data_IF_195367903047
#
_entry.id   IF_195367903047
#
_cell.length_a   1.000
_cell.length_b   1.000
_cell.length_c   1.000
_cell.angle_alpha   90.00
_cell.angle_beta   90.00
_cell.angle_gamma   90.00
#
_symmetry.space_group_name_H-M   'P 1'
#
loop_
_entity.id
_entity.type
_entity.pdbx_description
1 polymer ?
#
# COMPACT_ATOMS: atom_id res chain seq x y z
N UNK A 1 18.91 -7.61 1.42
CA UNK A 1 18.15 -6.47 0.72
C UNK A 1 17.95 -6.48 -0.61
N UNK A 2 19.06 -6.23 -1.41
CA UNK A 2 19.15 -5.68 -3.42
C UNK A 2 18.30 -7.04 -4.37
N UNK A 3 18.89 -8.55 -3.45
CA UNK A 3 17.94 -9.64 -4.00
C UNK A 3 16.87 -9.80 -3.99
N UNK A 4 15.97 -9.18 -2.86
CA UNK A 4 14.64 -9.21 -2.19
C UNK A 4 13.73 -8.14 -2.96
N UNK A 5 14.75 -7.16 -2.96
CA UNK A 5 14.28 -6.00 -4.06
C UNK A 5 13.95 -6.40 -5.22
N UNK A 6 14.65 -6.89 -6.02
CA UNK A 6 14.42 -7.45 -7.08
C UNK A 6 13.18 -8.78 -7.66
N UNK A 7 13.56 -9.37 -6.66
CA UNK A 7 11.83 -9.87 -6.16
C UNK A 7 10.70 -9.71 -5.81
N UNK A 8 10.71 -9.11 -5.26
CA UNK A 8 9.51 -8.20 -4.97
C UNK A 8 8.95 -6.78 -5.48
N UNK A 9 9.70 -6.67 -6.11
CA UNK A 9 9.67 -5.85 -7.45
C UNK A 9 8.87 -6.31 -8.52
N UNK A 10 9.76 -7.67 -9.00
CA UNK A 10 9.56 -8.51 -9.69
C UNK A 10 7.88 -8.51 -9.97
N UNK A 11 7.68 -9.49 -8.65
CA UNK A 11 6.03 -9.72 -8.29
C UNK A 11 5.23 -8.92 -8.24
N UNK A 12 5.59 -7.96 -7.44
CA UNK A 12 4.58 -6.86 -7.27
C UNK A 12 3.87 -6.11 -8.77
N UNK A 13 4.93 -6.11 -9.86
CA UNK A 13 4.81 -5.82 -11.18
C UNK A 13 3.71 -6.71 -11.68
N UNK A 14 4.09 -8.06 -11.66
CA UNK A 14 3.16 -9.04 -11.70
C UNK A 14 1.89 -8.99 -11.52
N UNK A 15 1.82 -8.63 -10.31
CA UNK A 15 0.58 -9.26 -9.86
C UNK A 15 -0.41 -7.50 -9.72
N UNK A 16 0.81 -6.44 -9.52
CA UNK A 16 -0.18 -5.45 -9.87
C UNK A 16 -0.74 -5.48 -11.30
N UNK A 17 -0.16 -5.87 -12.25
CA UNK A 17 -0.49 -5.58 -14.10
C UNK A 17 -1.80 -6.78 -14.10
N UNK A 18 -1.47 -7.50 -13.39
CA UNK A 18 -2.31 -8.91 -13.53
C UNK A 18 -3.64 -8.82 -12.66
N UNK A 19 -3.67 -8.34 -11.71
CA UNK A 19 -4.95 -8.22 -9.84
C UNK A 19 -5.48 -6.86 -10.09
N UNK A 20 -4.50 -5.79 -10.62
CA UNK A 20 -4.72 -4.11 -10.02
C UNK A 20 -4.19 -3.92 -8.54
N UNK A 21 -3.65 -4.83 -7.64
CA UNK A 21 -3.33 -5.18 -6.25
C UNK A 21 -1.56 -5.19 -5.96
N UNK A 22 -1.26 -4.10 -5.26
CA UNK A 22 0.35 -5.02 -4.79
C UNK A 22 0.08 -5.10 -3.52
N UNK A 23 1.36 -6.19 -3.23
CA UNK A 23 0.79 -6.64 -2.24
C UNK A 23 2.35 -6.06 -1.38
N UNK A 24 2.33 -5.72 -0.17
CA UNK A 24 3.43 -5.14 0.68
C UNK A 24 4.67 -6.26 1.22
N UNK A 25 5.77 -5.42 0.89
CA UNK A 25 6.58 -6.87 1.00
C UNK A 25 7.50 -6.50 2.56
N UNK A 26 7.31 -5.53 2.75
CA UNK A 26 8.23 -5.08 4.34
C UNK A 26 8.28 -6.15 5.07
N UNK A 27 6.74 -6.60 5.34
CA UNK A 27 6.93 -7.70 6.55
C UNK A 27 7.40 -9.29 6.21
N UNK A 28 7.22 -9.70 5.03
CA UNK A 28 8.45 -10.96 4.82
C UNK A 28 9.66 -10.59 4.13
N UNK A 29 10.08 -9.41 4.23
CA UNK A 29 11.18 -9.00 4.40
C UNK A 29 12.00 -9.25 5.52
N UNK A 30 11.39 -8.68 5.88
CA UNK A 30 12.01 -8.53 8.14
C UNK A 30 12.01 -9.98 8.19
N UNK A 31 11.05 -11.45 7.49
CA UNK A 31 11.21 -12.21 8.16
C UNK A 31 12.16 -13.17 7.46
N UNK A 32 12.35 -13.09 6.16
CA UNK A 32 13.17 -13.41 5.61
C UNK A 32 14.76 -12.92 5.70
N UNK A 33 14.56 -11.67 6.46
CA UNK A 33 16.24 -11.36 6.51
C UNK A 33 16.38 -12.32 7.98
N UNK A 34 15.70 -11.76 9.27
CA UNK A 34 15.82 -12.26 9.98
C UNK A 34 16.30 -13.84 9.71
N UNK A 35 15.71 -15.23 9.50
CA UNK A 35 16.00 -16.26 8.81
C UNK A 35 17.17 -16.20 8.43
N UNK A 36 17.22 -16.06 7.68
CA UNK A 36 18.95 -15.51 6.19
C UNK A 36 19.75 -15.14 7.70
N UNK A 37 19.64 -14.06 7.59
CA UNK A 37 21.03 -13.68 8.79
C UNK A 37 21.44 -14.26 10.33
N UNK A 38 20.70 -14.81 11.06
CA UNK A 38 20.37 -15.86 12.17
C UNK A 38 21.12 -17.20 11.68
N UNK A 39 20.54 -17.82 10.35
CA UNK A 39 21.10 -19.02 9.86
C UNK A 39 22.36 -19.28 9.46
N UNK A 40 22.38 -18.29 8.01
CA UNK A 40 23.70 -18.24 7.59
C UNK A 40 24.68 -17.25 8.03
N UNK A 41 24.58 -16.46 8.46
CA UNK A 41 25.88 -15.42 9.05
C UNK A 41 25.96 -15.50 10.45
N UNK A 42 25.14 -16.23 11.66
CA UNK A 42 24.93 -16.68 13.01
C UNK A 42 24.77 -15.32 13.94
N UNK A 43 24.60 -14.13 12.93
CA UNK A 43 24.17 -12.80 13.60
C UNK A 43 23.02 -12.54 13.94
N UNK A 44 22.87 -11.91 15.40
CA UNK A 44 21.70 -11.64 15.47
C UNK A 44 21.87 -9.91 15.74
N UNK A 45 21.05 -8.99 14.51
CA UNK A 45 21.21 -7.58 14.73
C UNK A 45 20.03 -7.37 14.15
N UNK A 46 19.84 -6.50 15.15
CA UNK A 46 18.18 -5.58 14.59
C UNK A 46 18.55 -4.60 13.34
N UNK A 47 19.70 -3.69 13.05
CA UNK A 47 20.20 -3.24 12.26
C UNK A 47 20.10 -3.86 11.22
N UNK A 48 20.77 -4.80 11.14
CA UNK A 48 21.29 -5.70 10.01
C UNK A 48 20.23 -6.13 9.33
N UNK A 49 19.12 -6.37 9.88
CA UNK A 49 17.67 -7.24 9.79
C UNK A 49 16.83 -5.24 8.93
N UNK A 50 17.15 -4.76 9.84
CA UNK A 50 16.56 -3.45 9.56
C UNK A 50 16.26 -2.79 8.22
N UNK A 51 17.64 -3.03 7.70
CA UNK A 51 18.45 -2.37 6.40
C UNK A 51 18.00 -3.48 5.28
N UNK A 52 18.74 -4.62 5.69
CA UNK A 52 17.62 -5.60 4.64
C UNK A 52 15.82 -5.51 4.23
N UNK A 53 15.42 -5.08 5.07
CA UNK A 53 13.82 -5.34 5.13
C UNK A 53 13.66 -3.74 4.50
N UNK A 54 14.36 -2.67 4.85
CA UNK A 54 14.37 -1.38 3.96
C UNK A 54 14.52 -1.47 2.54
N UNK A 55 15.85 -2.35 2.37
CA UNK A 55 16.22 -2.09 0.62
C UNK A 55 15.16 -3.39 0.30
N UNK A 56 14.69 -4.15 0.62
CA UNK A 56 13.98 -5.18 0.01
C UNK A 56 12.24 -4.50 -0.17
N UNK A 57 12.07 -3.79 0.55
CA UNK A 57 10.76 -3.42 0.05
C UNK A 57 10.91 -1.83 -0.58
N UNK A 58 12.14 -1.15 -0.77
CA UNK A 58 12.13 -0.25 -1.96
C UNK A 58 12.13 -0.51 -3.13
N UNK A 59 12.42 -1.77 -3.83
CA UNK A 59 11.80 -2.38 -4.60
C UNK A 59 10.37 -2.65 -5.16
N UNK A 60 9.96 -3.15 -4.14
CA UNK A 60 8.39 -3.01 -3.78
C UNK A 60 7.49 -2.07 -4.40
N UNK A 61 8.11 -0.90 -3.55
CA UNK A 61 7.53 0.38 -3.87
C UNK A 61 7.88 1.13 -5.09
N UNK A 62 8.57 1.04 -5.61
CA UNK A 62 9.04 1.73 -6.85
C UNK A 62 8.43 0.40 -7.81
N UNK A 63 8.31 -0.70 -7.99
CA UNK A 63 7.02 -0.89 -8.82
C UNK A 63 6.09 -0.80 -8.81
N UNK A 64 5.32 -0.50 -6.69
CA UNK A 64 4.19 0.05 -7.17
C UNK A 64 3.51 1.66 -7.83
N UNK A 65 4.46 2.39 -7.56
CA UNK A 65 4.77 3.79 -8.12
C UNK A 65 4.49 3.56 -9.88
N UNK A 66 5.63 2.59 -10.41
CA UNK A 66 5.24 2.67 -12.05
C UNK A 66 4.18 1.90 -12.12
N UNK A 67 3.66 0.60 -12.00
CA UNK A 67 2.54 -0.03 -12.40
C UNK A 67 1.15 0.99 -12.28
N UNK A 68 0.98 1.72 -11.29
CA UNK A 68 -0.54 2.60 -11.24
C UNK A 68 -0.47 3.79 -12.05
N UNK A 69 0.92 4.44 -12.87
CA UNK A 69 0.94 5.40 -13.59
C UNK A 69 1.58 5.09 -14.96
N UNK A 70 2.52 4.32 -15.37
CA UNK A 70 3.07 4.04 -16.55
C UNK A 70 1.92 3.52 -17.32
N UNK A 71 1.28 2.65 -16.90
CA UNK A 71 0.33 1.89 -18.17
C UNK A 71 -0.95 2.29 -18.80
N UNK A 72 -0.54 3.74 -18.25
CA UNK A 72 -1.71 5.32 -19.01
C UNK A 72 -0.95 5.41 -19.79
N UNK A 73 -0.16 5.95 -20.04
CA UNK A 73 0.98 6.23 -21.31
C UNK A 73 0.92 4.84 -22.29
N UNK A 74 0.89 3.76 -22.32
CA UNK A 74 0.81 2.38 -22.76
C UNK A 74 -0.53 2.61 -23.73
N UNK A 75 -1.86 3.08 -22.38
CA UNK A 75 -3.05 3.32 -23.41
C UNK A 75 -3.42 4.69 -24.29
N UNK A 76 -2.49 5.37 -23.61
CA UNK A 76 -2.79 6.99 -24.30
C UNK A 76 -2.24 6.63 -25.96
N UNK A 77 -0.76 5.92 -25.78
CA UNK A 77 0.25 5.08 -26.93
C UNK A 77 -0.92 4.42 -28.19
N UNK A 78 -1.81 3.67 -27.30
CA UNK A 78 -2.51 2.69 -28.17
C UNK A 78 -3.91 3.23 -29.02
N UNK A 79 -3.81 4.38 -28.55
CA UNK A 79 -5.10 5.40 -28.86
C UNK A 79 -5.05 5.67 -30.20
N UNK A 80 -5.73 5.59 -31.24
CA UNK A 80 -5.69 6.33 -32.66
C UNK A 80 -5.34 7.55 -32.83
N UNK A 81 -4.44 8.27 -33.19
CA UNK A 81 -4.36 10.33 -33.26
C UNK A 81 -3.80 10.64 -31.68
N UNK A 82 -3.44 10.11 -30.86
CA UNK A 82 -2.79 10.48 -29.22
C UNK A 82 -1.56 11.52 -29.41
N UNK A 83 -0.71 10.96 -30.68
CA UNK A 83 0.46 11.61 -30.98
C UNK A 83 0.90 10.78 -29.41
N UNK A 84 1.13 10.22 -28.54
CA UNK A 84 1.99 9.30 -27.65
C UNK A 84 2.40 8.61 -28.25
N UNK A 85 3.70 8.15 -28.17
CA UNK A 85 4.51 7.01 -28.55
C UNK A 85 4.97 6.02 -26.91
N UNK A 86 4.80 5.12 -27.30
CA UNK A 86 4.99 3.95 -25.69
C UNK A 86 6.61 4.24 -25.26
N UNK A 87 6.30 4.18 -24.28
CA UNK A 87 7.71 4.80 -23.72
C UNK A 87 8.82 3.49 -23.68
N UNK A 88 9.99 3.74 -23.68
CA UNK A 88 11.21 2.52 -24.22
C UNK A 88 11.28 2.27 -22.80
N UNK A 89 12.44 1.23 -22.68
CA UNK A 89 12.61 0.86 -21.30
C UNK A 89 13.94 1.33 -20.54
N UNK A 90 14.89 2.16 -21.43
CA UNK A 90 15.42 3.13 -21.29
C UNK A 90 14.84 3.92 -20.54
N UNK A 91 13.79 4.86 -21.47
CA UNK A 91 12.85 6.17 -20.51
C UNK A 91 12.31 5.43 -19.31
N UNK A 92 11.53 4.30 -19.17
CA UNK A 92 10.72 4.13 -17.97
C UNK A 92 11.88 3.77 -16.95
N UNK A 93 13.33 3.18 -16.62
CA UNK A 93 14.54 3.35 -16.24
C UNK A 93 14.91 4.54 -15.49
N UNK A 94 14.84 5.55 -16.70
CA UNK A 94 15.38 7.25 -16.25
C UNK A 94 14.08 7.49 -15.04
N UNK A 95 12.98 7.54 -15.54
CA UNK A 95 11.58 7.79 -14.75
C UNK A 95 11.81 7.53 -13.58
N UNK A 96 12.21 5.93 -13.39
CA UNK A 96 12.03 5.24 -12.10
C UNK A 96 13.26 5.64 -11.23
N UNK A 97 14.54 5.88 -11.96
CA UNK A 97 16.05 6.56 -11.32
C UNK A 97 15.29 7.58 -10.55
N UNK A 98 15.25 8.82 -11.18
CA UNK A 98 14.89 10.53 -11.05
C UNK A 98 13.92 10.26 -10.07
N UNK A 99 12.77 9.64 -10.00
CA UNK A 99 11.58 9.49 -9.30
C UNK A 99 12.14 8.99 -7.69
N UNK A 100 12.70 8.09 -7.71
CA UNK A 100 13.76 7.66 -6.52
C UNK A 100 14.31 8.66 -5.73
N UNK A 101 15.54 9.01 -6.58
CA UNK A 101 16.14 10.51 -6.44
C UNK A 101 15.29 11.30 -5.69
N UNK A 102 14.41 11.99 -6.00
CA UNK A 102 13.28 12.75 -6.10
C UNK A 102 12.64 12.73 -4.83
N UNK A 103 12.17 11.27 -4.47
CA UNK A 103 11.97 10.50 -3.08
C UNK A 103 12.85 10.48 -1.82
N UNK A 104 14.10 10.57 -2.31
CA UNK A 104 15.21 10.46 -0.82
C UNK A 104 15.07 11.94 -0.56
N UNK A 105 15.03 13.07 -1.89
CA UNK A 105 15.96 14.54 -1.75
C UNK A 105 14.06 15.39 -1.20
N UNK A 106 12.91 14.65 -1.77
CA UNK A 106 12.33 15.16 -0.28
C UNK A 106 11.72 14.64 0.81
N UNK A 107 11.89 13.33 0.98
CA UNK A 107 11.80 12.75 2.49
C UNK A 107 12.91 13.16 3.59
N UNK A 108 14.02 13.55 3.22
CA UNK A 108 15.33 14.10 3.82
C UNK A 108 15.14 15.24 4.91
N UNK A 109 14.10 16.26 4.46
CA UNK A 109 13.54 17.61 5.00
C UNK A 109 12.23 16.72 5.53
N UNK A 110 11.69 16.74 5.17
CA UNK A 110 10.09 16.06 5.64
C UNK A 110 10.43 15.07 6.90
N UNK A 111 11.20 14.14 6.84
CA UNK A 111 11.33 13.17 7.80
C UNK A 111 11.11 13.44 8.95
N UNK A 112 11.56 14.48 9.34
CA UNK A 112 11.65 15.22 11.16
C UNK A 112 10.31 15.73 11.26
N UNK A 113 9.46 16.38 10.51
CA UNK A 113 8.01 16.42 10.78
C UNK A 113 7.12 15.37 10.82
N UNK A 114 7.19 14.38 9.46
CA UNK A 114 6.33 13.44 9.67
C UNK A 114 6.32 12.55 10.56
N UNK A 115 7.82 12.30 10.73
CA UNK A 115 8.13 10.78 11.68
C UNK A 115 8.64 11.31 13.19
N UNK A 116 9.14 12.34 13.46
CA UNK A 116 9.49 13.05 14.69
C UNK A 116 8.49 13.59 15.36
N UNK A 117 8.49 14.74 14.63
CA UNK A 117 7.03 15.67 15.23
C UNK A 117 5.49 14.81 15.26
N UNK A 118 5.48 14.63 14.53
CA UNK A 118 3.85 13.77 14.07
C UNK A 118 3.64 12.37 14.92
N UNK A 119 4.87 11.65 15.11
CA UNK A 119 4.96 10.49 16.00
C UNK A 119 4.05 10.38 16.77
N UNK A 120 2.87 9.28 16.98
CA UNK A 120 1.95 8.90 17.65
C UNK A 120 0.44 9.57 17.05
N UNK A 121 0.42 10.67 16.54
CA UNK A 121 -0.45 11.30 15.57
C UNK A 121 -1.21 10.06 14.49
N UNK A 122 0.02 10.17 13.61
CA UNK A 122 0.09 9.68 12.12
C UNK A 122 0.40 7.32 12.45
N UNK A 123 -0.66 7.13 12.14
CA UNK A 123 -0.58 5.38 12.31
C UNK A 123 0.01 4.88 10.81
N UNK A 124 1.45 4.14 11.68
CA UNK A 124 2.07 3.73 10.39
C UNK A 124 1.98 2.37 10.34
N UNK A 125 0.94 1.90 10.16
CA UNK A 125 0.52 0.42 10.99
C UNK A 125 1.26 -0.35 10.26
N UNK A 126 1.68 -0.56 9.15
CA UNK A 126 2.82 -1.49 8.54
C UNK A 126 4.37 -1.01 8.91
N UNK A 127 4.99 -0.14 9.38
CA UNK A 127 6.47 0.68 10.11
C UNK A 127 6.04 -0.43 11.27
N UNK A 128 5.38 -0.04 11.88
CA UNK A 128 4.91 -0.59 12.86
C UNK A 128 4.51 -2.30 13.65
N UNK A 129 4.03 -2.68 12.74
CA UNK A 129 3.84 -3.98 12.42
C UNK A 129 5.46 -4.57 12.10
N UNK A 130 6.44 -3.78 10.81
CA UNK A 130 7.76 -4.50 10.69
C UNK A 130 8.58 -4.28 11.48
N UNK A 131 8.65 -3.15 12.85
CA UNK A 131 9.33 -2.69 13.78
C UNK A 131 9.08 -3.78 14.95
N UNK A 132 7.61 -3.97 15.43
CA UNK A 132 7.54 -5.45 16.03
C UNK A 132 7.74 -6.68 16.08
N UNK A 133 7.86 -6.99 14.42
CA UNK A 133 8.48 -8.15 13.88
C UNK A 133 9.96 -8.53 14.10
N UNK A 134 10.68 -7.48 13.91
CA UNK A 134 12.22 -7.35 13.93
C UNK A 134 12.51 -7.36 15.75
N UNK A 135 11.81 -6.92 16.57
CA UNK A 135 11.77 -6.98 17.61
C UNK A 135 11.97 -8.25 18.51
N UNK A 136 10.63 -8.83 18.26
CA UNK A 136 10.20 -10.17 18.67
C UNK A 136 11.11 -10.73 17.09
N UNK A 137 11.94 -10.83 16.85
CA UNK A 137 13.07 -11.68 16.50
C UNK A 137 14.18 -11.98 17.05
N UNK A 138 14.55 -10.55 17.44
CA UNK A 138 15.84 -10.31 18.18
C UNK A 138 15.65 -10.61 19.93
N UNK A 139 14.55 -10.28 19.84
CA UNK A 139 14.31 -10.53 21.85
C UNK A 139 14.18 -12.22 21.99
N UNK A 140 14.23 -12.96 20.64
CA UNK A 140 14.14 -14.29 20.22
C UNK A 140 12.98 -15.62 21.35
N UNK A 141 13.12 -16.66 21.54
CA UNK A 141 12.32 -17.33 22.75
C UNK A 141 10.48 -16.80 22.26
N UNK A 142 10.16 -17.08 23.36
CA UNK A 142 8.31 -17.27 23.01
C UNK A 142 7.67 -16.11 21.85
N UNK A 143 8.63 -15.35 21.42
CA UNK A 143 7.95 -13.97 20.99
C UNK A 143 8.04 -14.19 19.60
N UNK A 144 9.51 -14.62 18.98
CA UNK A 144 9.55 -15.24 17.47
C UNK A 144 8.88 -16.56 17.40
N UNK A 145 8.25 -17.16 18.00
CA UNK A 145 7.95 -18.38 17.84
C UNK A 145 6.37 -17.92 17.96
N UNK A 146 5.69 -17.56 18.11
CA UNK A 146 4.54 -16.86 17.56
C UNK A 146 4.34 -16.33 16.17
N UNK A 147 5.27 -14.63 15.69
CA UNK A 147 5.87 -15.26 14.62
C UNK A 147 5.71 -16.24 13.46
N UNK A 148 6.59 -17.19 13.59
CA UNK A 148 6.84 -18.00 12.87
C UNK A 148 5.75 -18.95 12.50
N UNK A 149 4.92 -18.79 13.77
CA UNK A 149 3.30 -19.98 13.85
C UNK A 149 2.67 -19.30 13.05
N UNK A 150 2.37 -17.79 13.14
CA UNK A 150 1.52 -17.22 12.15
C UNK A 150 1.70 -17.37 11.13
N UNK A 151 2.80 -17.19 10.43
CA UNK A 151 3.30 -17.55 9.01
C UNK A 151 2.80 -18.76 8.52
N UNK A 152 2.90 -19.53 9.60
CA UNK A 152 3.31 -21.15 9.16
C UNK A 152 1.35 -21.45 8.97
N UNK A 153 0.73 -20.73 9.82
CA UNK A 153 -1.02 -20.79 9.82
C UNK A 153 -1.55 -19.89 8.50
N UNK A 154 -0.83 -18.94 8.56
CA UNK A 154 -1.70 -18.07 6.76
C UNK A 154 -1.11 -19.00 6.11
N UNK A 155 0.11 -19.44 5.62
CA UNK A 155 0.59 -20.49 4.46
C UNK A 155 -0.43 -21.82 4.44
N UNK A 156 -0.53 -22.40 5.64
CA UNK A 156 -1.88 -23.54 5.41
C UNK A 156 -2.75 -23.21 5.34
N UNK A 157 -3.57 -22.35 5.73
CA UNK A 157 -4.68 -21.51 5.22
C UNK A 157 -4.44 -20.90 3.39
N UNK A 158 -3.44 -20.18 2.90
CA UNK A 158 -3.39 -19.97 1.77
C UNK A 158 -3.24 -21.23 0.49
N UNK A 159 -2.35 -22.29 1.19
CA UNK A 159 -2.05 -23.19 0.60
C UNK A 159 -3.37 -24.10 0.18
N UNK A 160 -4.48 -24.23 1.41
CA UNK A 160 -5.76 -24.92 1.75
C UNK A 160 -6.84 -24.18 0.89
N UNK A 161 -7.00 -22.74 0.69
CA UNK A 161 -7.97 -22.22 -0.29
C UNK A 161 -7.63 -21.54 -1.45
N UNK A 162 -6.21 -21.46 -1.72
CA UNK A 162 -5.68 -21.02 -3.40
C UNK A 162 -5.33 -22.24 -3.82
N UNK A 163 -4.46 -22.78 -2.87
CA UNK A 163 -3.96 -24.17 -3.83
C UNK A 163 -4.63 -25.36 -4.23
N UNK A 164 -5.52 -25.80 -2.72
CA UNK A 164 -6.51 -26.96 -3.18
C UNK A 164 -8.10 -26.51 -3.09
N UNK A 165 -8.65 -25.15 -3.36
CA UNK A 165 -9.57 -24.88 -3.94
C UNK A 165 -10.81 -25.45 -2.44
N UNK A 166 -10.49 -25.50 -1.48
CA UNK A 166 -11.25 -26.39 -1.00
C UNK A 166 -12.75 -25.54 -0.68
N UNK A 167 -12.27 -24.41 -0.19
CA UNK A 167 -13.58 -23.03 -0.01
C UNK A 167 -13.38 -22.25 -0.75
N UNK A 168 -14.51 -20.69 -1.25
CA UNK A 168 -13.85 -19.95 -1.89
C UNK A 168 -13.16 -19.27 -1.03
N UNK A 169 -12.61 -18.05 -1.99
CA UNK A 169 -11.79 -17.02 -0.63
C UNK A 169 -12.33 -15.42 -1.21
N UNK A 170 -13.59 -15.64 -1.72
CA UNK A 170 -14.56 -14.72 -1.85
C UNK A 170 -15.96 -15.19 -1.78
N UNK A 171 -16.29 -14.49 -1.03
CA UNK A 171 -17.78 -15.00 -0.48
C UNK A 171 -19.00 -13.74 -1.22
N UNK A 172 -19.39 -13.58 -2.15
CA UNK A 172 -20.38 -12.83 -2.35
C UNK A 172 -21.47 -13.28 -2.91
N UNK A 173 -22.73 -12.38 -2.08
CA UNK A 173 -24.10 -12.65 -2.34
C UNK A 173 -24.81 -11.29 -3.51
N UNK A 174 -24.97 -11.42 -4.94
CA UNK A 174 -25.41 -10.59 -5.39
C UNK A 174 -26.90 -10.57 -5.63
N UNK A 175 -27.60 -9.33 -5.77
CA UNK A 175 -28.87 -9.22 -6.18
C UNK A 175 -29.41 -8.33 -7.14
N UNK A 176 -29.98 -8.54 -8.14
CA UNK A 176 -30.20 -8.48 -9.12
C UNK A 176 -31.77 -8.02 -9.33
N UNK A 177 -32.31 -6.75 -9.65
CA UNK A 177 -33.53 -6.40 -10.22
C UNK A 177 -33.70 -4.63 -9.68
N UNK A 178 -34.57 -4.35 -8.62
CA UNK A 178 -35.23 -3.11 -8.24
C UNK A 178 -33.92 -2.85 -7.51
N UNK A 179 -33.40 -3.53 -6.39
CA UNK A 179 -33.03 -3.10 -5.82
C UNK A 179 -31.32 -4.06 -6.01
N UNK A 180 -30.70 -3.58 -6.90
CA UNK A 180 -29.09 -4.01 -7.81
C UNK A 180 -28.57 -3.80 -6.23
N UNK A 181 -27.79 -4.86 -5.83
CA UNK A 181 -26.73 -4.62 -4.93
C UNK A 181 -25.79 -6.24 -4.71
N UNK A 182 -24.29 -6.03 -4.50
CA UNK A 182 -23.72 -7.17 -3.82
C UNK A 182 -23.03 -7.11 -2.20
N UNK A 183 -23.63 -7.95 -1.39
CA UNK A 183 -22.94 -8.00 -0.70
C UNK A 183 -21.56 -9.36 0.01
N UNK A 184 -20.61 -8.74 -0.11
CA UNK A 184 -19.48 -9.75 -0.18
C UNK A 184 -18.30 -9.05 0.76
N UNK A 185 -17.35 -10.53 1.12
CA UNK A 185 -16.54 -10.80 2.09
C UNK A 185 -14.84 -11.84 1.54
N UNK A 186 -14.36 -10.60 1.44
CA UNK A 186 -12.80 -11.85 1.51
C UNK A 186 -12.13 -12.35 2.34
N UNK A 187 -12.22 -13.16 2.74
CA UNK A 187 -11.95 -14.51 3.68
C UNK A 187 -10.56 -14.42 3.65
N UNK A 188 -9.90 -13.22 3.70
CA UNK A 188 -8.04 -13.30 3.49
C UNK A 188 -7.54 -12.97 4.71
N UNK A 189 -6.59 -13.71 5.86
CA UNK A 189 -5.88 -13.30 6.68
C UNK A 189 -5.15 -12.53 7.02
N UNK A 190 -4.73 -12.05 5.93
CA UNK A 190 -3.83 -10.79 5.47
C UNK A 190 -4.57 -9.61 5.70
N UNK A 191 -5.71 -9.32 5.26
CA UNK A 191 -6.50 -8.50 5.17
C UNK A 191 -6.74 -7.97 6.95
N UNK A 192 -7.30 -9.37 7.26
CA UNK A 192 -7.60 -9.81 9.06
C UNK A 192 -6.70 -8.77 9.44
N UNK A 193 -5.13 -9.12 9.35
CA UNK A 193 -4.18 -8.64 10.50
C UNK A 193 -4.36 -7.15 9.90
N UNK A 194 -3.83 -6.62 8.88
CA UNK A 194 -3.99 -5.20 8.72
C UNK A 194 -5.11 -4.89 9.04
N UNK A 195 -6.60 -4.83 9.13
CA UNK A 195 -7.44 -4.31 10.41
C UNK A 195 -7.16 -4.80 11.46
N UNK A 196 -6.38 -5.68 12.07
CA UNK A 196 -6.39 -5.74 13.40
C UNK A 196 -5.43 -4.23 13.95
N UNK A 197 -4.33 -4.23 13.00
CA UNK A 197 -2.85 -3.26 13.43
C UNK A 197 -3.38 -2.01 13.21
N UNK A 198 -4.44 -1.64 12.15
CA UNK A 198 -4.98 -0.50 11.76
C UNK A 198 -6.24 0.08 12.71
N UNK A 199 -6.28 -0.64 13.68
CA UNK A 199 -7.49 -1.00 14.64
C UNK A 199 -9.38 -0.36 14.08
N UNK A 200 -10.02 -0.15 14.86
CA UNK A 200 -11.52 0.11 14.92
C UNK A 200 -11.77 1.31 14.20
N UNK A 201 -10.97 2.53 14.65
CA UNK A 201 -11.49 3.50 13.78
C UNK A 201 -10.93 3.99 12.59
N UNK A 202 -9.87 3.58 12.04
CA UNK A 202 -9.83 3.25 10.52
C UNK A 202 -10.53 2.57 9.87
N UNK A 203 -11.06 0.75 10.37
CA UNK A 203 -11.34 0.07 10.02
C UNK A 203 -13.04 0.31 9.49
N UNK A 204 -13.50 1.03 10.14
CA UNK A 204 -14.95 1.83 10.21
C UNK A 204 -15.12 2.46 8.84
N UNK A 205 -14.06 3.61 9.52
CA UNK A 205 -14.37 4.39 7.57
C UNK A 205 -13.73 3.63 6.58
N UNK A 206 -13.17 2.38 6.62
CA UNK A 206 -13.18 1.72 5.27
C UNK A 206 -14.53 0.97 5.10
N UNK A 207 -15.06 0.70 6.00
CA UNK A 207 -16.41 -0.63 5.96
C UNK A 207 -17.40 0.38 5.79
N UNK A 208 -17.09 2.01 6.16
CA UNK A 208 -18.23 2.94 6.03
C UNK A 208 -17.94 3.42 4.41
N UNK A 209 -17.42 3.52 3.83
CA UNK A 209 -17.15 3.47 2.39
C UNK A 209 -17.68 2.52 1.28
N UNK A 210 -17.32 1.49 2.07
CA UNK A 210 -17.94 -0.10 1.16
C UNK A 210 -19.64 0.21 1.37
N UNK A 211 -20.27 -0.25 2.92
CA UNK A 211 -21.64 0.21 2.85
C UNK A 211 -21.96 1.61 1.84
N UNK A 212 -21.80 2.68 1.87
CA UNK A 212 -22.06 3.95 1.27
C UNK A 212 -21.95 3.23 -0.51
N UNK A 213 -21.01 2.42 -0.97
CA UNK A 213 -21.01 2.24 -1.84
C UNK A 213 -22.43 1.09 -2.68
N UNK A 214 -22.19 0.01 -1.82
CA UNK A 214 -22.38 -1.10 -2.31
C UNK A 214 -24.22 -0.96 -1.92
N UNK A 215 -24.28 -0.29 -0.71
CA UNK A 215 -26.01 -0.14 -0.47
C UNK A 215 -26.69 0.88 -0.50
N UNK A 216 -25.63 1.77 -0.72
CA UNK A 216 -26.81 3.17 -1.51
C UNK A 216 -26.43 3.94 -2.75
N UNK A 217 -25.02 3.85 -3.21
CA UNK A 217 -24.37 4.73 -4.76
C UNK A 217 -25.11 3.70 -6.16
N UNK A 218 -24.19 2.13 -5.22
CA UNK A 218 -24.80 1.47 -6.96
C UNK A 218 -26.37 1.28 -6.67
N UNK A 219 -27.34 0.60 -5.53
CA UNK A 219 -28.81 1.17 -5.70
C UNK A 219 -29.40 2.22 -6.57
N UNK A 220 -28.76 3.40 -5.87
CA UNK A 220 -29.01 4.60 -6.82
C UNK A 220 -28.89 4.84 -8.03
N UNK A 221 -27.56 4.52 -8.36
CA UNK A 221 -27.27 4.35 -9.88
C UNK A 221 -28.12 3.58 -10.42
N UNK A 222 -28.55 2.29 -10.17
CA UNK A 222 -29.48 1.59 -11.15
C UNK A 222 -30.75 2.23 -10.91
N UNK A 223 -30.83 2.32 -9.81
CA UNK A 223 -32.79 2.96 -9.97
C UNK A 223 -32.58 4.05 -10.88
N UNK A 224 -32.00 5.34 -10.71
CA UNK A 224 -32.09 6.71 -11.28
C UNK A 224 -31.51 6.61 -12.74
N UNK A 225 -30.33 5.87 -12.70
CA UNK A 225 -29.60 5.84 -14.09
C UNK A 225 -30.84 5.59 -15.37
N UNK A 226 -31.77 4.79 -15.22
CA UNK A 226 -32.18 4.31 -16.74
C UNK A 226 -31.42 3.81 -17.90
N UNK A 227 -32.50 4.18 -18.83
CA UNK A 227 -31.87 4.92 -20.48
C UNK A 227 -30.80 5.77 -20.27
N UNK A 228 -30.42 6.36 -19.86
CA UNK A 228 -29.98 7.58 -20.10
C UNK A 228 -28.58 7.75 -19.72
N UNK A 229 -28.17 6.64 -19.14
CA UNK A 229 -26.61 6.82 -18.88
C UNK A 229 -26.03 5.73 -20.29
N UNK A 230 -24.96 6.34 -20.38
CA UNK A 230 -23.91 5.79 -21.21
C UNK A 230 -23.57 4.11 -21.36
N UNK A 231 -24.40 3.47 -22.47
CA UNK A 231 -24.46 1.96 -23.33
C UNK A 231 -22.57 1.36 -22.49
N UNK A 232 -22.93 0.24 -21.80
CA UNK A 232 -21.54 0.09 -20.81
C UNK A 232 -21.76 -1.30 -22.34
N UNK A 233 -20.62 -1.19 -22.39
CA UNK A 233 -20.11 -2.43 -23.06
C UNK A 233 -19.49 -3.43 -22.88
N UNK A 234 -20.55 -4.72 -23.03
CA UNK A 234 -19.84 -6.06 -22.42
C UNK A 234 -18.43 -6.74 -23.03
N UNK A 235 -17.49 -7.09 -22.57
CA UNK A 235 -16.77 -8.09 -22.97
C UNK A 235 -16.55 -8.70 -24.08
N UNK A 236 -17.57 -9.25 -24.93
CA UNK A 236 -17.70 -9.34 -26.12
C UNK A 236 -18.33 -8.28 -27.29
N UNK A 237 -18.47 -6.91 -26.38
CA UNK A 237 -18.55 -5.85 -27.83
C UNK A 237 -20.10 -5.13 -27.51
N UNK A 238 -20.85 -5.74 -26.92
CA UNK A 238 -22.05 -5.86 -27.03
C UNK A 238 -22.71 -4.73 -25.93
N UNK A 239 -23.62 -3.88 -26.08
CA UNK A 239 -24.01 -3.13 -25.61
C UNK A 239 -25.23 -3.49 -24.27
N UNK A 240 -24.94 -3.11 -23.22
CA UNK A 240 -25.77 -3.67 -22.17
C UNK A 240 -26.96 -2.83 -22.34
N UNK A 241 -28.36 -2.93 -22.04
CA UNK A 241 -28.89 -2.28 -21.20
C UNK A 241 -28.62 -1.84 -19.99
N UNK A 242 -28.98 -0.70 -19.26
CA UNK A 242 -28.80 -0.48 -17.88
C UNK A 242 -29.78 -1.54 -16.71
N UNK A 243 -30.90 -1.86 -17.25
CA UNK A 243 -31.40 -2.53 -15.93
C UNK A 243 -30.65 -3.78 -16.45
N UNK A 244 -29.92 -4.18 -16.86
CA UNK A 244 -28.97 -5.65 -17.31
C UNK A 244 -27.90 -5.61 -16.46
N UNK A 245 -27.37 -4.65 -16.37
CA UNK A 245 -25.80 -4.07 -15.30
C UNK A 245 -26.29 -5.21 -14.01
N UNK A 246 -24.92 -6.11 -13.79
CA UNK A 246 -24.81 -6.36 -12.14
C UNK A 246 -24.18 -5.04 -11.12
N UNK A 247 -24.12 -5.34 -10.11
CA UNK A 247 -23.57 -4.76 -9.09
C UNK A 247 -21.98 -4.52 -9.18
N UNK A 248 -20.90 -5.24 -10.01
CA UNK A 248 -19.94 -5.24 -10.11
C UNK A 248 -19.51 -4.61 -11.29
N UNK A 249 -20.49 -4.47 -12.32
CA UNK A 249 -20.46 -3.74 -13.19
C UNK A 249 -20.56 -1.92 -13.06
N UNK A 250 -21.66 -2.01 -12.41
CA UNK A 250 -21.99 -0.75 -11.96
C UNK A 250 -20.69 0.08 -11.27
N UNK A 251 -20.51 -0.61 -9.94
CA UNK A 251 -18.95 -0.24 -9.45
C UNK A 251 -17.87 -0.03 -10.29
N UNK A 252 -17.71 -0.94 -11.50
CA UNK A 252 -16.56 -0.61 -12.17
C UNK A 252 -16.72 0.54 -13.37
N UNK A 253 -17.59 0.69 -13.74
CA UNK A 253 -18.30 2.06 -14.61
C UNK A 253 -18.41 3.58 -13.77
N UNK A 254 -18.74 3.43 -12.55
CA UNK A 254 -19.32 4.32 -12.06
C UNK A 254 -18.53 4.87 -10.46
N UNK A 255 -19.18 3.97 -9.61
CA UNK A 255 -18.53 4.02 -8.22
C UNK A 255 -17.20 4.15 -7.87
N UNK A 256 -16.14 3.14 -8.92
CA UNK A 256 -15.00 2.99 -9.00
C UNK A 256 -13.98 4.91 -9.30
N UNK A 257 -15.03 5.66 -10.28
CA UNK A 257 -14.25 7.13 -10.63
C UNK A 257 -14.94 8.00 -9.45
N UNK A 258 -16.20 7.68 -8.66
CA UNK A 258 -16.57 8.57 -7.48
C UNK A 258 -15.45 8.54 -6.53
N UNK A 259 -14.95 6.89 -6.45
CA UNK A 259 -14.30 6.99 -4.93
C UNK A 259 -12.72 7.25 -5.35
N UNK A 260 -12.73 7.44 -6.97
CA UNK A 260 -11.13 8.16 -7.31
C UNK A 260 -10.91 9.52 -7.21
N UNK A 261 -12.23 10.34 -7.34
CA UNK A 261 -12.44 11.32 -7.40
C UNK A 261 -12.15 11.61 -5.86
N UNK A 262 -13.18 11.07 -5.23
CA UNK A 262 -13.38 11.16 -3.65
C UNK A 262 -11.36 10.99 -2.48
N UNK A 263 -10.94 10.34 -3.53
CA UNK A 263 -9.54 10.19 -2.99
C UNK A 263 -8.64 11.26 -2.91
N UNK A 264 -8.44 11.94 -4.45
CA UNK A 264 -7.73 12.86 -5.41
C UNK A 264 -8.34 14.48 -5.08
N UNK A 265 -9.51 14.39 -4.33
CA UNK A 265 -10.38 15.47 -3.63
C UNK A 265 -9.61 15.26 -2.10
N UNK A 266 -9.40 14.30 -0.89
CA UNK A 266 -8.99 14.40 -0.01
C UNK A 266 -7.79 14.31 0.43
N UNK A 267 -6.68 13.67 -1.00
CA UNK A 267 -5.22 14.37 -0.66
C UNK A 267 -4.90 15.78 -1.29
N UNK A 268 -5.71 16.33 -2.10
CA UNK A 268 -5.60 18.17 -2.14
C UNK A 268 -6.05 18.59 -1.26
N UNK A 269 -6.87 18.35 -0.29
CA UNK A 269 -6.89 18.97 0.71
C UNK A 269 -6.40 18.60 1.92
N UNK A 270 -5.69 17.43 1.95
CA UNK A 270 -4.82 17.26 3.13
C UNK A 270 -3.16 18.07 2.54
N UNK A 271 -2.86 17.71 1.43
CA UNK A 271 -1.62 18.69 1.18
C UNK A 271 -1.73 20.20 1.57
N UNK A 272 -2.81 20.64 0.86
CA UNK A 272 -3.03 22.18 1.33
C UNK A 272 -3.23 22.59 2.53
N UNK A 273 -3.47 21.61 3.59
CA UNK A 273 -3.47 21.42 5.09
C UNK A 273 -2.13 21.58 5.50
N UNK A 274 -1.54 21.07 4.46
CA UNK A 274 0.15 19.87 5.54
C UNK A 274 1.57 21.00 4.67
N UNK A 275 0.77 21.54 3.70
CA UNK A 275 1.88 22.57 2.92
C UNK A 275 2.00 23.93 3.72
N UNK A 276 1.91 24.33 4.93
CA UNK A 276 2.48 25.61 5.47
C UNK A 276 3.47 24.44 6.65
N UNK A 277 3.11 23.34 7.05
CA UNK A 277 4.45 22.66 8.12
C UNK A 277 5.02 22.34 6.91
N UNK A 278 4.94 21.79 5.41
CA UNK A 278 6.22 21.59 5.11
C UNK A 278 7.38 22.68 4.52
N UNK A 279 6.31 23.99 4.17
CA UNK A 279 6.66 24.72 4.36
C UNK A 279 8.59 25.56 4.96
N UNK A 280 7.94 25.31 6.58
CA UNK A 280 8.34 26.22 7.43
C UNK A 280 9.70 24.81 7.72
N UNK A 281 9.40 23.30 7.74
CA UNK A 281 10.23 22.18 7.98
C UNK A 281 11.03 22.54 6.56
N UNK A 282 10.80 22.95 5.26
CA UNK A 282 12.00 22.97 4.54
C UNK A 282 12.59 24.15 4.46
N UNK A 283 12.29 25.43 4.85
CA UNK A 283 12.82 26.56 5.42
C UNK A 283 13.59 26.20 6.81
N UNK A 284 13.33 25.63 7.45
CA UNK A 284 14.21 25.10 8.53
C UNK A 284 15.70 24.34 8.03
N UNK A 285 15.17 23.16 7.41
CA UNK A 285 16.36 22.20 7.33
C UNK A 285 17.39 23.35 6.36
N UNK A 286 17.13 24.09 4.57
CA UNK A 286 17.51 25.00 4.70
C UNK A 286 18.84 26.04 5.46
N UNK A 287 18.15 26.40 6.64
CA UNK A 287 18.92 27.22 7.30
C UNK A 287 20.00 26.61 8.18
N UNK A 288 19.66 25.18 8.31
CA UNK A 288 20.82 24.23 9.08
C UNK A 288 21.61 23.95 8.26
N UNK A 289 21.44 23.59 6.94
CA UNK A 289 22.45 23.60 5.81
C UNK A 289 24.21 24.65 6.15
N UNK A 290 23.31 26.12 6.46
CA UNK A 290 24.21 26.72 6.40
C UNK A 290 25.23 27.19 7.75
N UNK A 291 24.92 26.19 8.77
CA UNK A 291 25.97 26.02 9.83
C UNK A 291 26.59 24.98 10.05
N UNK A 292 27.75 24.72 9.86
CA UNK A 292 28.89 23.79 9.89
C UNK A 292 28.91 23.41 11.43
N UNK A 293 28.50 22.69 12.39
CA UNK A 293 29.04 22.73 13.64
C UNK A 293 27.71 22.29 14.87
N UNK A 294 27.33 21.37 14.41
CA UNK A 294 26.21 20.56 15.58
C UNK A 294 25.94 19.32 14.99
N UNK A 295 26.45 18.55 14.49
CA UNK A 295 25.98 17.23 13.76
C UNK A 295 26.54 16.31 14.75
N UNK A 296 27.58 16.12 15.66
CA UNK A 296 27.28 15.34 16.61
C UNK A 296 27.22 15.45 17.83
N UNK A 297 26.24 16.45 18.21
CA UNK A 297 24.98 15.86 19.18
C UNK A 297 24.23 15.94 19.10
N UNK A 298 23.29 15.88 17.79
CA UNK A 298 21.84 15.77 17.42
C UNK A 298 22.03 14.15 17.30
N UNK A 299 22.54 13.43 16.90
CA UNK A 299 22.40 12.11 16.53
C UNK A 299 23.34 11.09 18.05
N UNK A 300 24.15 11.99 19.36
CA UNK A 300 23.93 11.35 20.42
C UNK A 300 22.48 11.59 21.35
N UNK A 301 21.89 12.78 21.20
CA UNK A 301 20.99 13.11 21.52
C UNK A 301 19.58 11.94 21.49
N UNK A 302 19.47 12.41 20.00
CA UNK A 302 18.40 10.92 19.24
C UNK A 302 19.04 9.64 20.18
N UNK A 303 19.99 8.94 20.05
CA UNK A 303 20.67 7.79 20.55
C UNK A 303 19.74 7.42 21.92
N UNK A 304 20.39 8.65 22.97
CA UNK A 304 20.10 8.73 24.09
C UNK A 304 18.50 8.81 24.73
N UNK A 305 17.72 9.58 23.46
CA UNK A 305 16.43 9.56 23.93
C UNK A 305 15.46 8.16 23.89
N UNK A 306 16.55 7.65 22.73
CA UNK A 306 15.61 6.03 22.29
C UNK A 306 15.71 5.09 23.19
N UNK A 307 16.92 4.90 24.15
CA UNK A 307 17.26 4.19 24.85
C UNK A 307 16.75 4.40 26.37
N UNK A 308 16.01 5.83 26.70
CA UNK A 308 15.20 6.16 27.53
C UNK A 308 13.95 5.88 27.62
N UNK A 309 13.99 5.42 26.44
CA UNK A 309 11.91 5.40 26.20
C UNK A 309 12.00 3.74 26.02
N UNK A 310 12.82 2.97 25.84
CA UNK A 310 12.59 1.56 25.67
C UNK A 310 13.08 1.26 27.36
N UNK A 311 13.78 1.62 28.19
CA UNK A 311 13.42 1.46 29.91
C UNK A 311 12.26 1.75 30.81
N UNK A 312 11.49 2.33 29.80
CA UNK A 312 10.28 2.62 30.54
C UNK A 312 8.74 2.30 30.21
N UNK A 313 8.84 1.58 29.12
CA UNK A 313 8.15 0.26 29.07
C UNK A 313 8.34 -1.11 29.35
#
# INVERSE_FOLDING_TARGET
>A
GMILAVIFGGANAYLGLRVGMTVSASIPAAVISMGVIRVILKKDSILENNMVQTIGSAGESLAAGAIFTIPAIFIWASEKGSGVTAPSFVSIALIALCGGILGVLFMVPLRTALIVEEHGVLPYPEGTACAEVLLAGEEGGSKSKVVFAGLGIAAVYKFIADGLKLFPSEVEFSMQGQYTTSVGMDVLPALAGVGYICGVQVSSYLFAGGVLSYLVLIPAIAYFGGDSLSKVVDETGKALAFNQLGASQIWSNYVRYIGAGAVAAGGLISLIKTFPTMIKTFGHAMKGFGKKGDRSEEHTSELQSRFGLVCRL
#
